data_IF_094022317755
#
_entry.id   IF_094022317755
#
_cell.length_a   1.000
_cell.length_b   1.000
_cell.length_c   1.000
_cell.angle_alpha   90.00
_cell.angle_beta   90.00
_cell.angle_gamma   90.00
#
_symmetry.space_group_name_H-M   'P 1'
#
loop_
_entity.id
_entity.type
_entity.pdbx_description
1 polymer ?
#
# COMPACT_ATOMS: atom_id res chain seq x y z
N UNK A 1 -2.26 20.21 -6.43
CA UNK A 1 -0.61 19.39 -6.61
C UNK A 1 -0.22 20.57 -7.31
N UNK A 2 1.37 21.02 -7.08
CA UNK A 2 2.04 22.11 -7.58
C UNK A 2 2.96 21.25 -9.03
N UNK A 3 3.04 20.25 -8.96
CA UNK A 3 3.55 19.65 -10.43
C UNK A 3 2.98 20.16 -11.67
N UNK A 4 3.64 20.57 -12.44
CA UNK A 4 3.46 20.98 -14.06
C UNK A 4 2.36 19.84 -14.41
N UNK A 5 1.59 20.04 -15.03
CA UNK A 5 0.43 19.02 -16.02
C UNK A 5 -0.45 17.92 -15.34
N UNK A 6 -0.05 18.41 -12.88
CA UNK A 6 -0.84 17.67 -12.48
C UNK A 6 -1.70 17.97 -11.83
N UNK A 7 -3.13 18.25 -12.39
CA UNK A 7 -4.84 18.36 -12.02
C UNK A 7 -5.13 18.13 -10.91
N UNK A 8 -4.35 17.59 -9.86
CA UNK A 8 -4.97 17.09 -8.94
C UNK A 8 -5.09 17.78 -7.48
N UNK A 9 -5.91 17.75 -7.12
CA UNK A 9 -6.14 18.67 -5.19
C UNK A 9 -6.39 17.37 -4.48
N UNK A 10 -6.32 18.15 -3.28
CA UNK A 10 -6.36 17.28 -1.99
C UNK A 10 -6.43 18.23 -0.75
N UNK A 11 -7.56 17.43 -0.05
CA UNK A 11 -8.12 18.11 0.89
C UNK A 11 -7.06 18.26 2.21
N UNK A 12 -6.19 17.08 2.23
CA UNK A 12 -5.46 16.98 3.72
C UNK A 12 -4.27 17.23 2.79
N UNK A 13 -3.20 18.11 3.34
CA UNK A 13 -1.61 17.94 3.46
C UNK A 13 -0.99 17.17 3.22
N UNK A 14 -1.25 15.87 4.17
CA UNK A 14 -0.78 14.78 4.01
C UNK A 14 -0.81 13.67 2.89
N UNK A 15 -2.18 13.58 2.43
CA UNK A 15 -2.38 13.49 1.04
C UNK A 15 -1.68 14.12 -0.40
N UNK A 16 -1.31 15.37 -0.30
CA UNK A 16 -0.96 15.82 -0.80
C UNK A 16 0.70 15.64 -1.14
N UNK A 17 1.81 14.95 0.05
CA UNK A 17 2.50 15.14 0.15
C UNK A 17 2.66 13.71 -0.05
N UNK A 18 1.87 12.86 0.01
CA UNK A 18 1.97 11.19 -0.55
C UNK A 18 1.55 11.15 -2.01
N UNK A 19 0.82 12.11 -2.08
CA UNK A 19 0.48 12.07 -4.05
C UNK A 19 2.20 12.48 -4.77
N UNK A 20 2.97 13.96 -4.17
CA UNK A 20 3.91 14.09 -4.72
C UNK A 20 4.64 13.40 -4.90
N UNK A 21 5.18 12.08 -4.17
CA UNK A 21 6.17 11.42 -4.71
C UNK A 21 5.73 10.19 -5.65
N UNK A 22 4.34 10.66 -6.53
CA UNK A 22 4.54 9.91 -7.74
C UNK A 22 5.00 11.14 -8.90
N UNK A 23 5.35 11.95 -8.35
CA UNK A 23 6.27 12.52 -9.42
C UNK A 23 7.80 12.30 -9.29
N UNK A 24 8.30 11.91 -8.02
CA UNK A 24 9.85 11.57 -7.82
C UNK A 24 9.90 10.15 -7.71
N UNK A 25 10.01 9.47 -8.11
CA UNK A 25 9.85 7.89 -7.62
C UNK A 25 11.15 7.51 -7.30
N UNK A 26 12.71 8.35 -7.46
CA UNK A 26 13.43 7.99 -6.70
C UNK A 26 13.55 8.26 -5.41
N UNK A 27 12.64 9.15 -5.00
CA UNK A 27 12.53 9.75 -3.50
C UNK A 27 11.37 8.93 -2.92
N UNK A 28 10.32 8.32 -3.61
CA UNK A 28 9.25 7.83 -3.26
C UNK A 28 9.20 6.78 -2.76
N UNK A 29 9.98 5.91 -2.38
CA UNK A 29 10.24 4.71 -1.63
C UNK A 29 10.42 4.85 -0.22
N UNK A 30 10.43 5.39 0.81
CA UNK A 30 11.61 5.79 1.97
C UNK A 30 10.79 4.61 3.21
N UNK A 31 10.11 3.50 2.66
CA UNK A 31 9.80 2.34 3.71
C UNK A 31 10.25 1.47 3.16
N UNK A 32 11.33 0.86 3.28
CA UNK A 32 12.19 -0.77 2.93
C UNK A 32 12.21 -1.45 3.80
N UNK A 33 11.88 -2.74 3.28
CA UNK A 33 11.61 -3.67 4.10
C UNK A 33 12.81 -4.61 4.64
N UNK A 34 13.06 -4.50 5.85
CA UNK A 34 14.11 -5.00 6.21
C UNK A 34 14.62 -6.55 6.03
N UNK A 35 13.36 -7.15 5.88
CA UNK A 35 13.95 -8.81 5.17
C UNK A 35 13.99 -8.72 3.39
N UNK A 36 14.04 -7.93 2.36
CA UNK A 36 14.43 -7.96 1.23
C UNK A 36 14.09 -6.24 0.71
N UNK A 37 15.00 -6.55 -0.36
CA UNK A 37 15.47 -5.28 -0.78
C UNK A 37 14.04 -4.44 -1.41
N UNK A 38 12.81 -4.74 -0.95
CA UNK A 38 12.04 -4.02 -1.37
C UNK A 38 11.61 -2.49 -0.97
N UNK A 39 10.91 -1.85 -1.53
CA UNK A 39 10.70 -0.15 -0.72
C UNK A 39 9.80 -0.10 -1.36
N UNK A 40 8.89 1.08 -0.61
CA UNK A 40 7.36 1.15 -0.29
C UNK A 40 7.23 2.82 -0.45
N UNK A 41 5.93 3.46 -1.27
CA UNK A 41 5.59 4.61 -0.65
C UNK A 41 5.18 5.20 0.36
N UNK A 42 4.25 4.22 1.11
CA UNK A 42 3.59 4.42 1.97
C UNK A 42 3.52 3.55 2.91
N UNK A 43 3.60 3.76 4.36
CA UNK A 43 4.22 3.05 5.96
C UNK A 43 2.98 1.43 5.73
N UNK A 44 2.13 1.55 5.39
CA UNK A 44 0.80 0.66 5.45
C UNK A 44 1.10 -0.21 4.54
N UNK A 45 1.71 0.15 3.53
CA UNK A 45 1.97 -0.88 1.71
C UNK A 45 3.54 -1.65 2.50
N UNK A 46 4.47 -1.38 3.21
CA UNK A 46 5.16 -1.68 4.17
C UNK A 46 4.64 -2.93 4.95
N UNK A 47 3.96 -2.31 5.93
CA UNK A 47 3.43 -2.87 7.27
C UNK A 47 2.68 -4.17 6.30
N UNK A 48 1.82 -4.13 5.30
CA UNK A 48 1.02 -5.44 4.72
C UNK A 48 2.09 -6.47 3.81
N UNK A 49 2.88 -5.55 3.06
CA UNK A 49 3.88 -6.57 2.59
C UNK A 49 5.04 -7.75 3.89
N UNK A 50 5.23 -7.20 5.07
CA UNK A 50 5.87 -7.53 5.81
C UNK A 50 4.93 -9.12 6.09
N UNK A 51 3.59 -8.71 6.72
CA UNK A 51 2.13 -9.45 7.31
C UNK A 51 2.03 -10.63 6.19
N UNK A 52 2.13 -10.48 4.99
CA UNK A 52 1.11 -11.36 3.94
C UNK A 52 2.70 -12.17 2.92
N UNK A 53 3.98 -11.41 2.66
CA UNK A 53 5.30 -11.97 2.40
C UNK A 53 6.10 -12.65 3.51
N UNK A 54 5.95 -12.07 4.49
CA UNK A 54 6.85 -12.66 6.00
C UNK A 54 6.26 -12.99 6.85
N UNK A 55 5.20 -13.08 6.87
CA UNK A 55 4.82 -13.32 8.27
C UNK A 55 3.63 -14.37 7.71
N UNK A 56 3.48 -14.66 6.41
CA UNK A 56 2.41 -15.47 6.38
C UNK A 56 0.87 -15.24 7.24
N UNK A 57 0.59 -14.27 7.34
CA UNK A 57 -0.65 -14.00 8.24
C UNK A 57 -1.92 -13.38 7.59
N UNK A 58 -3.16 -14.92 7.05
CA UNK A 58 -3.66 -14.39 6.07
C UNK A 58 -4.92 -13.75 7.96
N UNK A 59 -4.99 -12.47 7.04
CA UNK A 59 -5.92 -11.60 7.81
C UNK A 59 -7.34 -11.86 7.41
N UNK A 60 -7.93 -12.42 6.48
CA UNK A 60 -8.93 -12.12 5.98
C UNK A 60 -9.87 -13.57 5.57
N UNK A 61 -10.93 -14.00 6.05
CA UNK A 61 -11.57 -15.21 5.71
C UNK A 61 -12.78 -14.95 5.21
N UNK A 62 -13.41 -15.77 4.20
CA UNK A 62 -14.76 -15.51 3.59
C UNK A 62 -15.78 -16.47 4.58
N UNK A 63 -17.18 -15.94 5.17
CA UNK A 63 -17.66 -16.45 5.56
C UNK A 63 -18.19 -17.40 5.25
N UNK A 64 -18.35 -17.69 3.92
CA UNK A 64 -19.20 -19.36 3.79
C UNK A 64 -18.32 -20.30 3.19
N UNK A 65 -17.24 -20.13 2.85
CA UNK A 65 -16.42 -20.91 2.18
C UNK A 65 -14.96 -21.04 3.01
N UNK A 66 -14.50 -20.04 4.02
CA UNK A 66 -13.48 -20.12 4.73
C UNK A 66 -12.02 -20.06 4.58
N UNK A 67 -12.48 -20.00 2.66
CA UNK A 67 -11.39 -19.33 2.22
C UNK A 67 -10.32 -18.41 2.74
N UNK A 68 -9.11 -18.42 2.77
CA UNK A 68 -8.15 -17.19 3.41
C UNK A 68 -7.67 -16.20 2.59
N UNK A 69 -7.65 -15.18 2.65
CA UNK A 69 -7.14 -13.75 1.58
C UNK A 69 -6.13 -13.06 2.72
N UNK A 70 -5.15 -12.96 1.62
CA UNK A 70 -4.32 -12.10 2.24
C UNK A 70 -4.57 -10.14 2.41
N UNK A 71 -5.18 -10.00 1.74
CA UNK A 71 -5.66 -8.94 2.12
C UNK A 71 -7.58 -8.85 1.46
N UNK A 72 -8.25 -7.74 2.08
CA UNK A 72 -9.43 -7.63 2.30
C UNK A 72 -10.41 -6.68 0.71
N UNK A 73 -9.40 -6.59 0.24
CA UNK A 73 -9.84 -6.13 -1.30
C UNK A 73 -10.06 -7.24 -2.28
N UNK A 74 -9.21 -8.43 -1.92
CA UNK A 74 -8.85 -10.20 -2.54
C UNK A 74 -10.52 -10.78 -2.11
N UNK A 75 -10.68 -10.34 -0.11
CA UNK A 75 -11.64 -10.98 0.26
C UNK A 75 -13.37 -10.62 -0.71
N UNK A 76 -13.09 -9.14 -0.68
CA UNK A 76 -14.54 -8.42 -1.27
C UNK A 76 -14.70 -8.70 -2.78
N UNK A 77 -13.57 -9.15 -3.67
CA UNK A 77 -13.82 -9.87 -4.61
C UNK A 77 -14.38 -11.15 -4.91
N UNK A 78 -14.16 -12.07 -3.99
CA UNK A 78 -14.35 -13.30 -3.77
C UNK A 78 -15.76 -13.44 -3.23
N UNK A 79 -16.44 -12.95 -2.55
CA UNK A 79 -17.27 -12.81 -2.12
C UNK A 79 -18.40 -11.96 -2.68
#
# INVERSE_FOLDING_TARGET
CIYPGCMKSFARKYNLNVHTRTHYPELARPFKCPECSKAFGRKHDLRRHLATVHQTTTLYRCSECSKPFARRDSLVKHE
#
